data_IF_171630071449
#
_entry.id   IF_171630071449
#
_cell.length_a   1.000
_cell.length_b   1.000
_cell.length_c   1.000
_cell.angle_alpha   90.00
_cell.angle_beta   90.00
_cell.angle_gamma   90.00
#
_symmetry.space_group_name_H-M   'P 1'
#
loop_
_entity.id
_entity.type
_entity.pdbx_description
1 polymer ?
#
# COMPACT_ATOMS: atom_id res chain seq x y z
N UNK A 1 -20.95 43.00 32.71
CA UNK A 1 -19.94 41.81 32.83
C UNK A 1 -20.19 40.97 31.85
N UNK A 2 -19.56 40.94 30.41
CA UNK A 2 -19.12 39.54 30.06
C UNK A 2 -17.84 39.08 30.17
N UNK A 3 -17.78 38.13 30.81
CA UNK A 3 -16.92 37.49 30.40
C UNK A 3 -16.54 36.63 29.62
N UNK A 4 -15.41 37.18 28.72
CA UNK A 4 -14.65 36.15 27.07
C UNK A 4 -14.23 35.50 27.51
N UNK A 5 -14.50 34.23 27.45
CA UNK A 5 -13.63 32.92 27.21
C UNK A 5 -13.03 32.78 26.26
N UNK A 6 -11.81 32.92 26.01
CA UNK A 6 -11.14 32.78 25.26
C UNK A 6 -10.37 31.10 25.11
N UNK A 7 -10.99 30.15 24.71
CA UNK A 7 -10.84 29.05 24.52
C UNK A 7 -9.20 28.87 23.30
N UNK A 8 -7.96 28.71 24.74
CA UNK A 8 -6.68 27.82 24.01
C UNK A 8 -6.82 27.12 23.44
N UNK A 9 -6.92 26.95 21.85
CA UNK A 9 -6.41 25.80 20.96
C UNK A 9 -5.50 25.13 20.73
N UNK A 10 -4.18 25.52 21.68
CA UNK A 10 -3.06 25.60 21.48
C UNK A 10 -2.12 23.83 21.73
N UNK A 11 -3.48 23.21 22.46
CA UNK A 11 -2.44 21.63 22.79
C UNK A 11 -2.74 20.44 21.58
N UNK A 12 -2.97 20.59 20.88
CA UNK A 12 -3.42 18.96 20.68
C UNK A 12 -2.37 18.79 19.25
N UNK A 13 -1.34 19.35 18.39
CA UNK A 13 -0.41 19.72 17.73
C UNK A 13 0.40 18.62 17.78
N UNK A 14 0.94 18.22 19.22
CA UNK A 14 2.22 17.90 19.75
C UNK A 14 2.34 16.57 19.44
N UNK A 15 0.77 15.62 19.32
CA UNK A 15 1.12 13.90 19.24
C UNK A 15 1.04 13.37 17.90
N UNK A 16 1.01 14.38 17.30
CA UNK A 16 0.98 13.74 15.47
C UNK A 16 2.33 13.49 14.53
N UNK A 17 3.33 14.31 15.29
CA UNK A 17 4.69 13.85 14.23
C UNK A 17 5.61 13.09 14.47
N UNK A 18 5.02 12.13 15.06
CA UNK A 18 6.12 10.32 15.20
C UNK A 18 4.79 9.17 14.73
N UNK A 19 3.94 9.36 14.39
CA UNK A 19 2.92 8.22 13.88
C UNK A 19 3.14 8.35 11.77
N UNK A 20 3.54 7.11 11.46
CA UNK A 20 3.73 6.91 10.14
C UNK A 20 3.51 5.23 9.51
N UNK A 21 2.37 4.70 10.62
CA UNK A 21 1.62 3.68 10.38
C UNK A 21 0.23 4.17 10.73
N UNK A 22 -0.73 4.57 9.76
CA UNK A 22 -0.92 3.88 8.46
C UNK A 22 0.37 4.99 7.04
N UNK A 23 0.80 3.76 6.44
CA UNK A 23 2.23 4.81 5.74
C UNK A 23 1.21 5.33 4.34
N UNK A 24 0.24 5.37 3.86
CA UNK A 24 0.00 6.05 3.55
C UNK A 24 -1.45 7.01 3.71
N UNK A 25 -2.08 8.22 3.39
CA UNK A 25 -2.78 8.88 4.16
C UNK A 25 -4.13 9.70 3.11
N UNK A 26 -3.80 9.85 1.88
CA UNK A 26 -4.55 10.20 1.01
C UNK A 26 -5.64 9.20 0.68
N UNK A 27 -5.69 7.93 1.16
CA UNK A 27 -6.62 7.07 0.43
C UNK A 27 -6.34 5.71 1.62
N UNK A 28 -8.02 4.82 1.35
CA UNK A 28 -7.61 3.83 1.82
C UNK A 28 -7.23 2.61 1.18
N UNK A 29 -5.93 1.75 1.62
CA UNK A 29 -5.06 0.88 1.23
C UNK A 29 -5.16 -0.30 1.72
N UNK A 30 -5.90 -1.18 1.62
CA UNK A 30 -5.89 -2.58 2.24
C UNK A 30 -5.15 -3.66 1.52
N UNK A 31 -4.55 -4.56 1.59
CA UNK A 31 -4.00 -5.73 0.89
C UNK A 31 -2.74 -5.34 0.35
N UNK A 32 -1.35 -4.41 1.38
CA UNK A 32 -0.35 -4.18 0.49
C UNK A 32 0.28 -5.13 0.26
N UNK A 33 0.94 -5.48 -0.94
CA UNK A 33 1.38 -6.67 -1.91
C UNK A 33 2.88 -5.73 -2.47
N UNK A 34 3.83 -5.65 -1.69
CA UNK A 34 5.34 -5.13 -1.66
C UNK A 34 5.80 -5.78 -3.43
N UNK A 35 6.74 -5.26 -3.89
CA UNK A 35 7.64 -5.72 -4.86
C UNK A 35 8.37 -4.86 -5.24
N UNK A 36 10.04 -5.52 -5.00
CA UNK A 36 10.90 -4.36 -5.51
C UNK A 36 11.58 -5.26 -6.76
N UNK A 37 11.92 -3.82 -7.35
CA UNK A 37 12.92 -3.66 -8.58
C UNK A 37 13.62 -2.81 -8.91
N UNK A 38 15.03 -3.12 -9.11
CA UNK A 38 16.02 -1.87 -8.97
C UNK A 38 16.19 -1.24 -7.32
N UNK A 39 16.11 -0.18 -7.35
CA UNK A 39 16.72 0.30 -6.22
C UNK A 39 14.93 0.75 -5.72
N UNK A 40 14.13 0.54 -6.15
CA UNK A 40 12.97 1.05 -5.75
C UNK A 40 11.79 0.16 -4.89
N UNK A 41 11.34 0.19 -4.03
CA UNK A 41 10.21 -0.74 -3.72
C UNK A 41 8.54 -0.35 -4.13
N UNK A 42 8.28 -0.95 -4.87
CA UNK A 42 6.50 -0.85 -5.51
C UNK A 42 5.56 -1.27 -4.87
N UNK A 43 4.54 -1.12 -4.31
CA UNK A 43 3.17 -1.69 -3.49
C UNK A 43 2.32 -1.43 -4.01
N UNK A 44 1.89 -2.68 -4.59
CA UNK A 44 0.29 -2.77 -5.28
C UNK A 44 -0.67 -2.63 -4.23
N UNK A 45 -1.73 -1.93 -3.96
CA UNK A 45 -2.97 -2.10 -3.22
C UNK A 45 -4.55 -2.18 -3.71
N UNK A 46 -5.10 -2.84 -3.01
CA UNK A 46 -6.89 -2.38 -3.16
C UNK A 46 -6.89 -0.77 -2.77
N UNK A 47 -8.14 -0.80 -2.99
CA UNK A 47 -8.76 0.79 -3.04
C UNK A 47 -10.13 0.54 -2.17
N UNK A 48 -9.89 0.15 -0.52
CA UNK A 48 -11.22 0.79 -0.37
C UNK A 48 -12.18 1.86 -0.41
N UNK A 49 -13.24 2.05 -0.80
CA UNK A 49 -14.04 3.32 -1.20
C UNK A 49 -14.20 4.10 0.22
N UNK A 50 -14.29 5.37 -0.53
CA UNK A 50 -14.54 6.50 0.46
C UNK A 50 -16.07 6.28 1.54
N UNK A 51 -16.96 5.81 0.91
CA UNK A 51 -18.45 5.37 0.87
C UNK A 51 -18.40 3.94 1.63
N UNK A 52 -17.44 3.23 1.22
CA UNK A 52 -18.13 2.12 1.47
C UNK A 52 -18.28 1.81 2.81
N UNK A 53 -19.04 0.13 3.35
CA UNK A 53 -20.06 0.02 3.90
C UNK A 53 -19.91 -1.80 4.06
N UNK A 54 -19.15 -2.22 2.51
CA UNK A 54 -18.72 -3.29 2.51
C UNK A 54 -17.47 -3.31 1.47
N UNK A 55 -16.94 -4.65 1.34
CA UNK A 55 -15.39 -4.68 0.53
C UNK A 55 -15.61 -3.99 -0.73
N UNK A 56 -16.32 -2.41 -0.91
CA UNK A 56 -16.26 -2.05 -2.30
C UNK A 56 -15.46 -1.43 -2.45
N UNK A 57 -14.91 -2.21 -3.66
CA UNK A 57 -13.03 -2.01 -4.11
C UNK A 57 -13.39 -1.75 -6.17
N UNK A 58 -12.82 -1.08 -6.40
CA UNK A 58 -13.67 -0.86 -7.55
C UNK A 58 -11.74 -0.82 -8.52
N UNK A 59 -10.90 -0.32 -8.54
CA UNK A 59 -9.57 -0.48 -8.42
C UNK A 59 -8.38 -0.87 -8.10
N UNK A 60 -7.20 -1.08 -8.66
CA UNK A 60 -6.11 -0.81 -7.80
C UNK A 60 -4.91 -0.28 -7.62
N UNK A 61 -4.49 0.39 -6.93
CA UNK A 61 -3.51 1.65 -6.60
C UNK A 61 -1.94 1.39 -6.76
N UNK A 62 -1.32 2.39 -7.01
CA UNK A 62 0.26 1.54 -7.03
C UNK A 62 1.22 2.88 -6.43
N UNK A 63 2.21 2.47 -5.75
CA UNK A 63 2.65 3.31 -4.52
C UNK A 63 4.16 3.33 -4.66
N UNK A 64 5.37 3.58 -4.50
CA UNK A 64 6.65 3.65 -5.00
C UNK A 64 7.37 4.10 -3.54
N UNK A 65 8.86 3.95 -3.23
CA UNK A 65 9.54 4.16 -2.34
C UNK A 65 10.68 3.90 -2.45
N UNK A 66 11.74 4.36 -2.45
CA UNK A 66 13.53 4.33 -2.21
C UNK A 66 13.96 4.57 -0.64
N UNK A 67 12.98 4.92 0.28
CA UNK A 67 13.57 5.16 1.71
C UNK A 67 12.47 4.36 2.54
N UNK A 68 11.61 3.77 2.30
CA UNK A 68 10.57 2.98 3.20
C UNK A 68 10.07 4.38 4.11
N UNK A 69 10.12 5.72 3.81
CA UNK A 69 9.03 6.83 4.78
C UNK A 69 8.65 7.45 3.98
N UNK A 70 8.83 7.61 2.75
CA UNK A 70 7.92 8.36 1.87
C UNK A 70 7.94 7.93 0.85
N UNK A 71 6.70 8.21 0.45
CA UNK A 71 5.64 7.01 -0.33
C UNK A 71 5.16 8.09 -1.73
N UNK A 72 5.31 8.05 -2.85
CA UNK A 72 4.92 8.56 -4.07
C UNK A 72 3.60 7.93 -4.84
N UNK A 73 2.49 8.27 -4.76
CA UNK A 73 1.39 8.04 -5.68
C UNK A 73 1.52 7.76 -7.19
N UNK A 74 1.42 6.68 -7.57
CA UNK A 74 1.74 6.41 -9.31
C UNK A 74 0.44 5.88 -10.02
N UNK A 75 -0.65 6.52 -9.36
CA UNK A 75 -1.94 6.04 -10.02
C UNK A 75 -2.56 4.98 -9.97
N UNK A 76 -3.90 4.70 -10.26
CA UNK A 76 -4.65 3.33 -10.54
C UNK A 76 -4.82 2.98 -11.90
N UNK A 77 -3.73 2.09 -12.28
CA UNK A 77 -3.06 1.43 -13.48
C UNK A 77 -4.25 0.42 -14.06
N UNK A 78 -5.08 -0.01 -13.17
CA UNK A 78 -5.61 -1.36 -13.21
C UNK A 78 -7.20 -1.21 -12.47
N UNK A 79 -7.99 -1.21 -13.23
CA UNK A 79 -9.20 -1.23 -12.68
C UNK A 79 -10.08 -2.75 -12.96
N UNK A 80 -11.36 -2.73 -12.58
CA UNK A 80 -12.34 -3.79 -13.33
C UNK A 80 -12.62 -3.01 -14.46
N UNK A 81 -12.18 -1.88 -14.76
CA UNK A 81 -12.73 -2.02 -16.83
C UNK A 81 -11.20 -2.40 -17.60
N UNK A 82 -10.65 -2.85 -16.82
CA UNK A 82 -9.21 -3.52 -17.41
C UNK A 82 -9.84 -4.62 -18.24
N UNK A 83 -11.12 -5.36 -17.53
CA UNK A 83 -11.17 -7.17 -17.68
C UNK A 83 -12.87 -6.70 -18.60
N UNK A 84 -12.68 -6.70 -19.93
CA UNK A 84 -14.55 -6.16 -20.19
C UNK A 84 -15.19 -7.25 -19.78
N UNK A 85 -14.89 -8.85 -19.32
CA UNK A 85 -15.46 -10.02 -18.87
C UNK A 85 -16.17 -9.68 -16.94
N UNK A 86 -15.71 -8.98 -16.68
CA UNK A 86 -15.63 -8.99 -15.49
C UNK A 86 -16.93 -7.84 -14.62
N UNK A 87 -17.36 -8.39 -13.67
CA UNK A 87 -18.08 -7.26 -13.00
C UNK A 87 -17.73 -6.41 -12.80
N UNK A 88 -18.22 -4.97 -13.82
CA UNK A 88 -17.84 -3.64 -13.45
C UNK A 88 -18.27 -2.72 -12.07
N UNK A 89 -17.08 -1.78 -11.84
CA UNK A 89 -17.51 -0.75 -10.59
C UNK A 89 -16.82 -1.75 -9.53
N UNK A 90 -16.63 -2.82 -8.91
CA UNK A 90 -16.55 -3.58 -7.57
C UNK A 90 -16.25 -4.38 -7.73
N UNK A 91 -15.22 -5.38 -5.97
CA UNK A 91 -14.94 -6.32 -6.17
C UNK A 91 -13.43 -6.41 -6.80
N UNK A 92 -12.83 -5.46 -6.73
CA UNK A 92 -11.26 -5.16 -7.32
C UNK A 92 -10.72 -5.65 -5.73
N UNK A 93 -10.36 -6.91 -5.24
CA UNK A 93 -9.97 -7.47 -3.85
C UNK A 93 -8.36 -7.55 -3.83
N UNK A 94 -8.16 -8.35 -3.37
CA UNK A 94 -6.35 -8.21 -2.84
C UNK A 94 -5.93 -8.82 -4.56
N UNK A 95 -4.40 -8.44 -4.55
CA UNK A 95 -3.70 -8.17 -6.04
C UNK A 95 -1.98 -8.02 -5.35
N UNK A 96 -1.48 -9.20 -6.59
CA UNK A 96 -0.33 -9.18 -6.39
C UNK A 96 0.68 -8.85 -7.68
N UNK A 97 1.70 -8.07 -8.58
CA UNK A 97 2.36 -7.98 -9.48
C UNK A 97 3.82 -8.23 -9.30
N UNK A 98 4.34 -9.49 -10.30
CA UNK A 98 6.15 -9.02 -10.44
C UNK A 98 6.24 -8.78 -11.63
N UNK A 99 7.57 -8.30 -11.79
CA UNK A 99 7.96 -8.01 -12.80
C UNK A 99 8.54 -9.11 -13.72
N UNK A 100 8.47 -9.83 -14.87
CA UNK A 100 9.70 -10.70 -15.84
C UNK A 100 9.56 -10.36 -17.37
N UNK A 101 11.04 -10.20 -17.46
CA UNK A 101 11.56 -10.29 -18.74
C UNK A 101 10.98 -8.68 -19.67
N UNK A 102 11.40 -7.90 -18.16
CA UNK A 102 10.61 -6.95 -19.19
C UNK A 102 9.26 -6.37 -18.72
N UNK A 103 8.83 -7.07 -18.27
CA UNK A 103 6.96 -6.97 -18.73
C UNK A 103 6.46 -7.31 -16.95
N UNK A 104 5.47 -6.34 -16.55
CA UNK A 104 4.70 -6.13 -15.66
C UNK A 104 3.25 -7.41 -15.95
N UNK A 105 3.42 -8.19 -14.87
CA UNK A 105 2.26 -9.23 -14.74
C UNK A 105 1.57 -9.05 -13.61
N UNK A 106 0.48 -8.23 -13.62
CA UNK A 106 -0.85 -7.64 -12.61
C UNK A 106 -1.57 -9.10 -12.13
N UNK A 107 -1.74 -9.87 -11.19
CA UNK A 107 -2.61 -10.89 -10.59
C UNK A 107 -3.17 -10.21 -9.76
N UNK A 108 -4.78 -10.21 -10.43
CA UNK A 108 -6.07 -9.65 -9.63
C UNK A 108 -6.97 -10.29 -9.49
N UNK A 109 -7.92 -10.65 -8.50
CA UNK A 109 -9.36 -11.09 -8.23
C UNK A 109 -10.31 -10.39 -8.35
N UNK A 110 -11.38 -10.84 -9.34
CA UNK A 110 -12.54 -10.44 -9.81
C UNK A 110 -13.61 -11.06 -9.49
N UNK A 111 -14.76 -10.72 -10.38
CA UNK A 111 -15.96 -11.62 -10.41
C UNK A 111 -16.18 -11.72 -11.53
N UNK A 112 -16.54 -12.92 -12.48
CA UNK A 112 -16.92 -12.90 -13.53
C UNK A 112 -18.55 -12.82 -13.52
N UNK A 113 -19.10 -11.70 -14.72
CA UNK A 113 -19.99 -10.91 -14.54
C UNK A 113 -21.24 -12.07 -15.00
N UNK A 114 -20.71 -13.37 -16.15
CA UNK A 114 -21.46 -14.24 -16.75
C UNK A 114 -21.74 -14.81 -15.86
N UNK A 115 -20.79 -15.70 -14.86
CA UNK A 115 -21.61 -16.77 -13.73
C UNK A 115 -21.23 -16.65 -12.28
N UNK A 116 -21.06 -14.98 -12.10
CA UNK A 116 -21.26 -14.62 -10.52
C UNK A 116 -20.00 -15.20 -9.61
N UNK A 117 -19.22 -16.51 -10.68
CA UNK A 117 -17.58 -16.93 -10.14
C UNK A 117 -16.86 -16.08 -9.62
N UNK A 118 -16.18 -16.31 -8.56
CA UNK A 118 -14.54 -15.77 -8.06
C UNK A 118 -13.71 -15.55 -8.99
N UNK A 119 -13.06 -15.06 -9.64
CA UNK A 119 -12.06 -15.07 -11.06
C UNK A 119 -10.80 -14.64 -10.54
N UNK A 120 -9.42 -15.42 -10.88
CA UNK A 120 -8.48 -15.00 -11.13
C UNK A 120 -8.05 -14.30 -12.77
N UNK A 121 -7.71 -13.09 -12.51
CA UNK A 121 -7.12 -12.53 -13.92
C UNK A 121 -5.26 -11.83 -13.98
N UNK A 122 -5.03 -11.73 -15.38
CA UNK A 122 -3.81 -10.83 -15.28
C UNK A 122 -4.12 -9.83 -16.18
N UNK A 123 -3.60 -9.03 -15.54
CA UNK A 123 -2.90 -7.61 -16.75
C UNK A 123 -1.35 -7.68 -16.78
N UNK A 124 -1.20 -7.40 -18.25
CA UNK A 124 -0.14 -6.78 -18.71
C UNK A 124 0.18 -5.26 -19.28
N UNK A 125 1.74 -4.80 -18.81
CA UNK A 125 2.74 -3.63 -19.30
C UNK A 125 4.11 -4.08 -18.97
N UNK A 126 4.21 -3.20 -20.33
CA UNK A 126 5.85 -2.95 -20.41
C UNK A 126 6.18 -2.11 -19.20
N UNK A 127 5.60 -1.36 -18.21
CA UNK A 127 5.64 -0.41 -17.22
C UNK A 127 5.29 -0.58 -16.12
N UNK A 128 5.68 -0.59 -14.75
CA UNK A 128 4.76 -0.42 -13.63
C UNK A 128 3.62 0.38 -13.57
N UNK A 129 4.03 1.83 -14.13
CA UNK A 129 2.41 2.36 -14.21
C UNK A 129 1.51 2.33 -15.42
N UNK A 130 1.63 1.47 -16.40
CA UNK A 130 1.26 0.70 -17.51
C UNK A 130 1.72 1.66 -18.65
N UNK A 131 0.08 1.54 -19.52
CA UNK A 131 -1.15 0.94 -19.56
C UNK A 131 -1.29 -0.45 -19.80
N UNK A 132 -1.59 -1.15 -18.51
CA UNK A 132 -1.99 -2.64 -18.62
C UNK A 132 -2.93 -2.77 -19.77
N UNK A 133 -3.49 -3.86 -19.94
CA UNK A 133 -4.01 -4.62 -20.74
C UNK A 133 -4.78 -6.06 -20.19
N UNK A 134 -5.94 -6.74 -20.12
CA UNK A 134 -5.90 -7.79 -19.82
C UNK A 134 -5.33 -8.83 -21.18
N UNK A 135 -4.60 -9.71 -20.53
CA UNK A 135 -3.69 -10.47 -21.21
C UNK A 135 -4.15 -11.71 -21.55
N UNK A 136 -5.18 -12.12 -21.23
CA UNK A 136 -5.88 -13.39 -22.15
C UNK A 136 -7.11 -13.33 -22.65
N UNK A 137 -8.41 -11.93 -21.83
CA UNK A 137 -9.51 -11.64 -22.55
C UNK A 137 -10.76 -12.72 -22.25
N UNK A 138 -10.15 -13.24 -20.63
CA UNK A 138 -10.69 -14.20 -19.75
C UNK A 138 -10.26 -14.09 -18.69
N UNK A 139 -10.74 -15.36 -17.43
CA UNK A 139 -10.36 -15.71 -16.23
C UNK A 139 -9.40 -16.45 -16.76
N UNK A 140 -8.44 -16.14 -15.56
CA UNK A 140 -7.34 -17.32 -15.98
C UNK A 140 -7.33 -18.85 -14.79
N UNK A 141 -8.13 -18.35 -13.77
CA UNK A 141 -8.94 -19.49 -13.16
C UNK A 141 -10.65 -19.22 -12.27
N UNK A 142 -11.27 -20.34 -12.34
CA UNK A 142 -12.42 -19.31 -11.62
C UNK A 142 -13.40 -20.46 -10.76
N UNK A 143 -13.33 -20.08 -9.31
CA UNK A 143 -14.09 -21.27 -8.29
C UNK A 143 -14.53 -20.47 -7.66
N UNK A 144 -15.21 -21.38 -6.58
CA UNK A 144 -15.82 -20.06 -5.73
C UNK A 144 -14.18 -19.91 -3.97
N UNK A 145 -14.39 -19.16 -3.76
CA UNK A 145 -13.43 -18.24 -3.24
C UNK A 145 -12.02 -18.31 -4.03
N UNK A 146 -11.67 -17.82 -4.52
CA UNK A 146 -10.70 -17.78 -5.95
C UNK A 146 -10.26 -16.56 -5.88
N UNK A 147 -10.03 -16.00 -4.64
CA UNK A 147 -9.56 -14.59 -4.31
C UNK A 147 -7.95 -14.61 -3.71
N UNK A 148 -7.20 -13.58 -4.01
CA UNK A 148 -6.10 -13.00 -2.87
C UNK A 148 -4.87 -13.90 -3.69
N UNK A 149 -5.10 -13.90 -4.96
CA UNK A 149 -3.42 -14.03 -5.82
C UNK A 149 -1.97 -13.91 -5.43
N UNK A 150 -1.36 -14.39 -5.29
CA UNK A 150 -0.16 -14.05 -4.73
C UNK A 150 1.08 -14.72 -6.02
N UNK A 151 1.97 -14.26 -6.19
CA UNK A 151 3.05 -14.64 -7.54
C UNK A 151 4.19 -15.06 -6.83
N UNK A 152 4.70 -15.78 -7.00
CA UNK A 152 6.30 -15.80 -6.44
C UNK A 152 6.71 -16.54 -7.65
N UNK A 153 8.44 -16.04 -7.91
CA UNK A 153 9.26 -16.56 -8.74
C UNK A 153 10.37 -16.65 -8.04
N UNK A 154 10.68 -18.37 -8.28
CA UNK A 154 11.38 -19.09 -7.24
C UNK A 154 12.59 -18.71 -8.00
N UNK A 155 13.89 -19.30 -7.41
CA UNK A 155 15.50 -18.61 -7.80
C UNK A 155 15.90 -19.58 -9.34
N UNK A 156 15.15 -20.54 -9.54
CA UNK A 156 15.01 -21.38 -10.88
C UNK A 156 14.48 -20.71 -11.90
N UNK A 157 14.14 -19.76 -12.15
CA UNK A 157 13.11 -18.63 -12.75
C UNK A 157 11.73 -19.73 -12.97
N UNK A 158 11.18 -20.87 -12.07
CA UNK A 158 9.61 -21.00 -12.02
C UNK A 158 8.85 -20.29 -11.59
N UNK A 159 7.68 -20.01 -12.11
CA UNK A 159 7.08 -19.45 -11.43
C UNK A 159 5.60 -19.51 -10.54
N UNK A 160 4.89 -19.30 -9.73
CA UNK A 160 3.99 -20.13 -9.35
C UNK A 160 2.61 -19.16 -8.69
N UNK A 161 1.72 -19.33 -9.25
CA UNK A 161 0.66 -18.56 -8.30
C UNK A 161 -0.53 -19.62 -7.47
N UNK A 162 -0.33 -18.72 -6.01
CA UNK A 162 -1.07 -18.80 -5.03
C UNK A 162 -2.44 -18.37 -4.95
N UNK A 163 -3.33 -19.33 -4.19
CA UNK A 163 -4.37 -17.71 -3.72
C UNK A 163 -5.92 -18.57 -3.21
N UNK A 164 -6.30 -17.83 -2.65
CA UNK A 164 -7.74 -18.74 -2.20
C UNK A 164 -8.38 -18.37 -0.54
N UNK A 165 -9.71 -18.04 -0.28
CA UNK A 165 -9.85 -17.51 0.83
C UNK A 165 -10.50 -19.52 1.33
N UNK A 166 -10.46 -20.10 2.92
CA UNK A 166 -10.77 -21.26 3.37
C UNK A 166 -10.60 -22.30 2.87
N UNK A 167 -10.00 -21.99 1.56
CA UNK A 167 -8.86 -23.09 0.67
C UNK A 167 -7.64 -22.49 -0.03
N UNK A 168 -6.54 -23.06 -0.14
CA UNK A 168 -5.48 -22.67 -0.59
C UNK A 168 -4.79 -23.42 -1.94
N UNK A 169 -4.97 -22.87 -2.83
CA UNK A 169 -4.88 -23.25 -4.23
C UNK A 169 -3.38 -23.16 -4.76
N UNK A 170 -2.72 -23.75 -5.49
CA UNK A 170 -1.64 -23.51 -6.42
C UNK A 170 -1.10 -23.94 -7.62
N UNK A 171 -0.80 -23.52 -8.92
CA UNK A 171 -0.26 -23.84 -10.29
C UNK A 171 1.02 -23.16 -10.70
N UNK A 172 1.70 -24.14 -11.07
CA UNK A 172 2.96 -23.69 -12.10
C UNK A 172 2.25 -22.66 -12.89
N UNK A 173 3.11 -21.70 -13.28
CA UNK A 173 2.59 -21.01 -14.21
C UNK A 173 3.71 -21.15 -15.24
N UNK A 174 3.20 -21.02 -16.99
CA UNK A 174 3.88 -21.41 -17.69
C UNK A 174 4.96 -20.36 -18.00
N UNK A 175 5.34 -20.28 -18.64
CA UNK A 175 6.63 -19.22 -19.13
C UNK A 175 6.05 -17.57 -19.81
N UNK A 176 4.56 -17.88 -20.29
CA UNK A 176 4.06 -16.96 -20.85
C UNK A 176 3.50 -16.07 -19.44
N UNK A 177 3.69 -16.50 -18.29
CA UNK A 177 2.74 -16.32 -17.04
C UNK A 177 1.62 -15.50 -17.05
N UNK A 178 0.64 -16.45 -18.20
CA UNK A 178 -0.69 -15.88 -18.32
C UNK A 178 -1.39 -17.43 -18.44
N UNK A 179 -0.73 -18.61 -18.57
CA UNK A 179 -1.56 -20.13 -17.88
C UNK A 179 -0.46 -20.86 -17.38
N UNK A 180 -1.47 -22.07 -16.72
CA UNK A 180 -0.65 -23.00 -16.01
C UNK A 180 -0.31 -23.96 -16.71
N UNK A 181 1.30 -24.63 -16.29
CA UNK A 181 1.80 -25.35 -17.08
C UNK A 181 0.78 -27.47 -17.05
N UNK A 182 0.47 -27.41 -16.27
CA UNK A 182 -0.39 -28.56 -15.71
C UNK A 182 -1.49 -28.28 -15.10
N UNK A 183 -2.05 -27.66 -15.04
CA UNK A 183 -2.99 -27.01 -14.19
C UNK A 183 -3.00 -26.33 -12.49
N UNK A 184 -4.09 -26.40 -11.70
CA UNK A 184 -3.80 -26.08 -10.68
C UNK A 184 -3.90 -27.23 -9.47
N UNK A 185 -4.08 -27.01 -8.46
CA UNK A 185 -4.68 -28.11 -7.16
C UNK A 185 -4.26 -27.38 -5.94
N UNK A 186 -4.94 -27.97 -5.15
CA UNK A 186 -5.29 -27.46 -3.65
C UNK A 186 -3.18 -27.73 -2.76
N UNK A 187 -3.14 -26.87 -2.18
CA UNK A 187 -1.83 -27.40 -1.33
C UNK A 187 -2.11 -28.38 -0.42
N UNK A 188 -0.71 -28.83 -0.82
CA UNK A 188 -1.04 -30.37 -0.08
C UNK A 188 -0.87 -30.47 1.26
N UNK A 189 -1.38 -30.67 2.40
CA UNK A 189 -2.05 -30.87 3.65
C UNK A 189 -2.25 -29.91 3.94
N UNK A 190 -3.34 -29.19 3.62
CA UNK A 190 -4.08 -27.65 3.38
C UNK A 190 -4.90 -28.36 4.47
N UNK A 191 -5.48 -29.48 4.67
CA UNK A 191 -6.26 -29.57 5.76
C UNK A 191 -5.90 -30.22 7.08
N UNK A 192 -4.70 -30.32 7.31
CA UNK A 192 -4.06 -30.54 8.59
C UNK A 192 -3.70 -29.70 9.52
N UNK A 193 -3.62 -29.22 10.41
CA UNK A 193 -3.70 -28.43 11.73
C UNK A 193 -2.09 -28.29 11.80
N UNK A 194 -1.00 -29.55 11.15
CA UNK A 194 0.19 -29.73 11.57
C UNK A 194 0.68 -28.62 10.75
N UNK A 195 0.18 -28.50 9.56
CA UNK A 195 0.48 -28.07 8.48
C UNK A 195 -0.07 -26.32 8.27
N UNK A 196 -1.41 -26.18 8.70
CA UNK A 196 -1.89 -24.55 8.81
C UNK A 196 -2.86 -24.08 9.72
N UNK A 197 -2.11 -24.69 10.91
CA UNK A 197 -2.75 -24.20 11.96
C UNK A 197 -4.06 -24.67 12.66
N UNK A 198 -4.38 -24.80 14.28
CA UNK A 198 -5.40 -25.06 15.08
C UNK A 198 -6.45 -25.16 14.11
N UNK A 199 -7.54 -25.92 14.55
CA UNK A 199 -8.61 -25.74 14.08
C UNK A 199 -9.44 -24.82 14.72
N UNK A 200 -10.29 -24.40 14.06
CA UNK A 200 -11.03 -23.32 14.92
C UNK A 200 -12.58 -23.36 13.98
N UNK A 201 -14.02 -23.03 14.88
CA UNK A 201 -14.87 -23.00 14.46
C UNK A 201 -15.04 -21.89 13.13
N UNK A 202 -15.58 -21.95 11.51
CA UNK A 202 -15.27 -20.30 10.65
C UNK A 202 -16.53 -20.84 10.10
N UNK A 203 -16.86 -19.63 9.72
CA UNK A 203 -18.16 -19.84 8.44
C UNK A 203 -17.50 -19.80 7.07
N UNK A 204 -18.11 -21.22 6.90
CA UNK A 204 -18.18 -21.62 5.15
C UNK A 204 -19.29 -20.72 4.03
N UNK A 205 -18.86 -19.71 3.62
CA UNK A 205 -19.68 -19.23 3.32
C UNK A 205 -20.47 -19.78 1.68
N UNK A 206 -19.58 -20.66 1.09
CA UNK A 206 -19.95 -21.92 -0.02
C UNK A 206 -21.11 -22.62 0.48
N UNK A 207 -21.24 -23.43 1.83
CA UNK A 207 -22.04 -24.13 2.16
C UNK A 207 -23.11 -23.29 3.33
N UNK A 208 -23.31 -22.03 3.41
CA UNK A 208 -23.60 -21.21 4.53
C UNK A 208 -23.69 -21.58 6.47
N UNK A 209 -23.03 -22.24 6.24
CA UNK A 209 -23.09 -23.09 7.49
C UNK A 209 -21.58 -22.90 8.42
N UNK A 210 -21.54 -23.07 9.86
CA UNK A 210 -20.03 -22.98 10.47
C UNK A 210 -19.17 -24.21 10.55
N UNK A 211 -17.95 -24.84 10.18
CA UNK A 211 -17.52 -25.98 10.04
C UNK A 211 -16.11 -25.96 10.65
N UNK A 212 -15.97 -27.29 11.26
CA UNK A 212 -14.46 -26.89 11.79
C UNK A 212 -13.40 -26.78 10.56
N UNK A 213 -12.18 -25.89 10.91
CA UNK A 213 -11.75 -25.45 9.62
C UNK A 213 -10.17 -25.11 10.57
N UNK A 214 -8.64 -25.78 9.53
CA UNK A 214 -7.64 -24.99 10.34
C UNK A 214 -7.14 -23.86 10.07
N UNK A 215 -6.27 -23.40 10.80
CA UNK A 215 -6.36 -22.36 10.91
C UNK A 215 -6.00 -20.90 9.95
N UNK A 216 -5.57 -21.50 8.85
CA UNK A 216 -5.63 -20.55 7.62
C UNK A 216 -7.20 -19.76 7.30
N UNK A 217 -7.04 -18.83 7.19
CA UNK A 217 -8.34 -18.44 6.50
C UNK A 217 -8.04 -17.48 4.95
N UNK A 218 -7.25 -17.13 4.52
CA UNK A 218 -7.06 -16.06 3.15
C UNK A 218 -5.31 -15.77 2.86
N UNK A 219 -5.24 -15.29 1.58
CA UNK A 219 -4.37 -14.41 1.09
C UNK A 219 -2.66 -14.71 1.41
N UNK A 220 -2.71 -15.95 0.95
CA UNK A 220 -1.48 -16.78 0.79
C UNK A 220 -0.10 -15.86 0.25
N UNK A 221 0.76 -15.43 1.08
CA UNK A 221 2.04 -15.14 0.82
C UNK A 221 3.03 -15.90 0.44
N UNK A 222 3.56 -16.35 -0.28
CA UNK A 222 5.15 -17.07 -0.61
C UNK A 222 6.42 -16.44 -0.86
N UNK A 223 7.26 -16.86 -0.46
CA UNK A 223 8.82 -16.05 -0.10
C UNK A 223 9.56 -17.28 0.18
N UNK A 224 10.91 -17.52 -0.04
CA UNK A 224 11.84 -18.14 -0.01
C UNK A 224 13.33 -17.31 0.98
N UNK A 225 14.10 -17.90 1.86
CA UNK A 225 15.36 -17.53 1.87
C UNK A 225 15.94 -18.78 2.85
N UNK A 226 17.09 -19.30 1.32
CA UNK A 226 17.95 -20.07 1.36
C UNK A 226 17.25 -21.20 1.05
N UNK A 227 17.00 -22.44 1.63
CA UNK A 227 16.49 -23.49 1.34
C UNK A 227 14.78 -23.61 1.83
N UNK A 228 14.34 -22.56 2.56
CA UNK A 228 13.16 -22.62 3.14
C UNK A 228 12.64 -21.78 2.17
N UNK A 229 11.49 -22.21 2.21
CA UNK A 229 10.04 -21.63 1.73
C UNK A 229 9.10 -21.34 3.22
N UNK A 230 8.42 -20.00 3.04
CA UNK A 230 7.49 -19.55 4.07
C UNK A 230 6.70 -19.32 3.42
N UNK A 231 5.11 -19.61 3.72
CA UNK A 231 4.07 -19.28 3.73
C UNK A 231 3.32 -18.53 5.06
N UNK A 232 3.48 -17.18 4.61
CA UNK A 232 2.58 -15.91 5.88
C UNK A 232 0.86 -15.85 5.11
N UNK A 233 0.06 -16.19 5.97
CA UNK A 233 -1.29 -15.79 5.78
C UNK A 233 -2.26 -15.04 7.08
N UNK A 234 -3.43 -14.62 6.74
CA UNK A 234 -4.19 -14.39 7.48
C UNK A 234 -4.81 -15.69 8.23
N UNK A 235 -5.30 -15.52 9.40
CA UNK A 235 -5.78 -17.27 10.22
C UNK A 235 -6.74 -17.08 11.72
N UNK A 236 -6.90 -17.84 11.83
CA UNK A 236 -7.94 -18.26 13.11
C UNK A 236 -9.37 -17.49 12.73
N UNK A 237 -9.68 -17.18 11.81
CA UNK A 237 -11.09 -16.70 11.15
C UNK A 237 -11.23 -15.15 11.34
N UNK A 238 -12.81 -14.36 11.63
CA UNK A 238 -12.44 -13.12 11.67
C UNK A 238 -12.98 -13.07 13.14
N UNK A 239 -11.86 -11.55 14.06
CA UNK A 239 -11.04 -11.03 13.26
C UNK A 239 -9.82 -12.41 13.38
N UNK A 240 -8.94 -11.74 12.09
CA UNK A 240 -7.77 -12.22 11.72
C UNK A 240 -6.44 -11.79 12.57
N UNK A 241 -6.04 -12.81 12.38
CA UNK A 241 -4.31 -12.78 13.36
C UNK A 241 -2.92 -13.29 11.72
N UNK A 242 -2.00 -12.49 12.07
CA UNK A 242 -1.13 -13.02 10.68
C UNK A 242 -0.02 -14.50 11.14
N UNK A 243 -0.30 -15.54 10.56
CA UNK A 243 0.73 -16.64 10.78
C UNK A 243 1.03 -17.51 9.78
N UNK A 244 2.16 -18.02 9.91
CA UNK A 244 3.14 -18.51 9.21
C UNK A 244 2.87 -20.14 9.10
N UNK A 245 3.55 -20.47 7.49
CA UNK A 245 3.93 -22.19 7.76
C UNK A 245 5.50 -22.30 7.18
N UNK A 246 6.03 -23.29 6.90
CA UNK A 246 7.26 -23.20 6.02
C UNK A 246 7.58 -24.81 5.76
N UNK A 247 8.29 -24.98 4.49
CA UNK A 247 8.33 -26.30 3.90
C UNK A 247 9.77 -26.34 3.54
N UNK A 248 10.10 -27.40 3.48
CA UNK A 248 11.99 -27.33 2.39
C UNK A 248 11.59 -27.92 0.55
N UNK A 249 10.40 -27.52 0.27
CA UNK A 249 10.02 -27.27 -1.01
C UNK A 249 8.67 -26.75 -1.24
N UNK A 250 8.59 -26.00 -2.43
CA UNK A 250 6.91 -25.56 -2.73
C UNK A 250 6.08 -26.24 -2.86
N UNK A 251 6.38 -27.78 -3.03
CA UNK A 251 5.43 -28.74 -2.99
C UNK A 251 5.08 -28.98 -1.61
N UNK A 252 5.68 -28.43 -0.72
CA UNK A 252 6.15 -29.53 1.14
C UNK A 252 6.52 -29.97 1.63
N UNK A 253 6.73 -30.47 2.15
CA UNK A 253 5.68 -31.08 3.11
C UNK A 253 5.41 -29.47 4.26
N UNK A 254 4.23 -28.78 4.03
CA UNK A 254 4.30 -27.82 4.65
C UNK A 254 4.21 -28.15 6.83
N UNK A 255 4.61 -26.75 7.25
CA UNK A 255 4.74 -27.39 8.94
C UNK A 255 4.02 -25.56 9.35
N UNK A 256 3.47 -25.80 10.32
CA UNK A 256 2.63 -24.59 10.65
C UNK A 256 3.67 -23.85 11.94
N UNK A 257 4.17 -22.73 11.75
CA UNK A 257 5.24 -22.39 12.84
C UNK A 257 4.15 -21.56 14.18
N UNK A 258 3.29 -20.79 13.92
CA UNK A 258 2.84 -20.41 14.57
C UNK A 258 2.11 -18.46 13.49
N UNK A 259 1.69 -17.48 15.10
CA UNK A 259 1.23 -16.77 15.11
C UNK A 259 2.43 -15.57 15.37
N UNK A 260 2.80 -14.28 14.21
CA UNK A 260 3.62 -13.66 14.07
C UNK A 260 2.91 -11.92 14.15
N UNK A 261 2.00 -12.03 14.23
CA UNK A 261 1.18 -10.83 14.32
C UNK A 261 -0.21 -10.62 14.83
N UNK A 262 -0.64 -9.91 15.57
CA UNK A 262 -1.49 -9.97 16.57
C UNK A 262 -2.74 -9.73 15.07
N UNK A 263 -4.10 -9.18 16.14
CA UNK A 263 -5.09 -8.66 15.02
C UNK A 263 -5.38 -7.04 14.63
N UNK A 264 -5.60 -7.03 13.90
CA UNK A 264 -4.88 -5.74 12.88
C UNK A 264 -5.85 -4.32 14.28
N UNK A 265 -5.67 -3.63 14.38
CA UNK A 265 -6.34 -2.39 14.99
C UNK A 265 -7.34 -1.76 14.11
N UNK A 266 -8.54 -1.97 14.66
CA UNK A 266 -9.73 -1.60 14.05
C UNK A 266 -9.82 -1.94 12.57
N UNK A 267 -9.51 -2.95 12.57
CA UNK A 267 -9.64 -3.71 11.21
C UNK A 267 -10.44 -5.17 11.66
N UNK A 268 -10.99 -5.66 10.69
CA UNK A 268 -11.40 -7.66 11.28
C UNK A 268 -11.08 -8.70 10.46
N UNK A 269 -9.94 -7.82 9.41
CA UNK A 269 -8.92 -9.06 8.36
C UNK A 269 -7.63 -7.86 8.29
N UNK A 270 -6.82 -9.08 7.66
CA UNK A 270 -5.25 -8.56 7.70
C UNK A 270 -4.69 -9.18 7.18
N UNK A 271 -4.20 -8.53 5.71
CA UNK A 271 -3.81 -9.12 4.70
C UNK A 271 -1.97 -8.51 4.21
N UNK A 272 -1.31 -8.91 3.88
CA UNK A 272 0.29 -8.21 3.15
C UNK A 272 0.86 -9.10 3.29
N UNK A 273 2.61 -9.41 3.19
CA UNK A 273 3.23 -10.09 2.56
C UNK A 273 4.68 -9.53 3.80
N UNK A 274 5.49 -10.10 3.28
CA UNK A 274 7.08 -10.19 3.89
C UNK A 274 7.89 -9.72 2.45
N UNK A 275 8.77 -8.59 2.20
CA UNK A 275 9.69 -8.59 1.41
C UNK A 275 11.06 -8.43 2.19
N UNK A 276 12.40 -8.36 1.32
CA UNK A 276 13.40 -7.73 1.91
C UNK A 276 13.88 -6.75 0.80
N UNK A 277 14.30 -5.86 1.01
CA UNK A 277 14.73 -4.15 0.81
C UNK A 277 15.37 -3.22 1.36
N UNK A 278 16.47 -3.55 0.56
CA UNK A 278 18.22 -2.64 0.48
C UNK A 278 18.69 -3.88 2.00
N UNK A 279 18.72 -5.10 2.14
CA UNK A 279 19.34 -5.69 3.14
C UNK A 279 18.59 -5.95 4.66
N UNK A 280 17.20 -5.49 4.51
CA UNK A 280 16.19 -5.39 5.53
C UNK A 280 14.76 -6.18 5.59
N UNK A 281 14.24 -6.70 6.68
CA UNK A 281 13.44 -7.68 6.22
C UNK A 281 11.93 -6.77 6.55
N UNK A 282 10.50 -6.54 5.71
CA UNK A 282 9.77 -5.81 6.24
C UNK A 282 8.33 -6.49 6.27
N UNK A 283 7.37 -6.46 6.85
CA UNK A 283 6.26 -6.90 7.03
C UNK A 283 5.18 -6.30 6.41
N UNK A 284 4.35 -6.13 5.60
CA UNK A 284 3.55 -5.09 5.08
C UNK A 284 2.12 -6.10 5.38
N UNK A 285 1.24 -5.33 6.08
CA UNK A 285 0.01 -5.52 6.61
C UNK A 285 -0.92 -4.26 6.15
N UNK A 286 -2.25 -4.33 6.66
CA UNK A 286 -3.29 -3.41 7.19
C UNK A 286 -3.69 -3.30 8.31
N UNK A 287 -4.35 -1.61 8.66
CA UNK A 287 -5.29 -1.79 9.87
C UNK A 287 -6.38 -0.57 9.28
N UNK A 288 -6.81 -0.31 10.29
CA UNK A 288 -8.44 0.46 10.33
C UNK A 288 -7.89 1.74 11.20
N UNK A 289 -6.64 2.31 11.42
CA UNK A 289 -6.29 3.49 12.18
C UNK A 289 -6.39 4.81 11.81
N UNK A 290 -6.49 5.03 10.33
CA UNK A 290 -7.25 6.08 9.92
C UNK A 290 -8.05 7.13 10.52
N UNK A 291 -8.48 8.27 10.58
CA UNK A 291 -9.36 8.99 10.78
C UNK A 291 -10.88 8.40 9.99
N UNK A 292 -11.83 8.26 10.47
CA UNK A 292 -12.99 7.74 10.27
C UNK A 292 -12.57 5.95 9.55
N UNK A 293 -11.17 5.75 9.66
CA UNK A 293 -10.74 3.85 9.36
C UNK A 293 -12.27 3.35 10.01
N UNK A 294 -11.69 1.89 9.38
CA UNK A 294 -12.57 0.24 9.86
C UNK A 294 -11.75 -0.80 9.26
N UNK A 295 -13.16 -1.59 9.24
CA UNK A 295 -12.97 -3.05 8.77
C UNK A 295 -13.14 -3.22 6.78
N UNK A 296 -13.66 -1.91 6.54
CA UNK A 296 -14.15 -1.45 5.25
C UNK A 296 -13.47 -0.05 4.58
N UNK A 297 -12.61 -0.05 5.83
CA UNK A 297 -11.66 1.71 5.35
C UNK A 297 -10.25 1.49 5.93
N UNK A 298 -9.41 0.54 5.22
CA UNK A 298 -8.06 -0.05 5.44
C UNK A 298 -7.04 0.36 5.20
N UNK A 299 -6.23 0.72 5.59
CA UNK A 299 -4.65 1.00 5.21
C UNK A 299 -3.30 0.78 5.98
N UNK A 300 -2.58 0.39 4.37
CA UNK A 300 -1.86 0.10 4.46
C UNK A 300 -0.61 0.00 5.40
N UNK A 301 0.13 -0.64 6.30
CA UNK A 301 1.07 -0.57 7.28
C UNK A 301 2.44 -0.95 7.10
N UNK A 302 3.33 -0.53 7.84
CA UNK A 302 4.47 -1.96 7.51
C UNK A 302 5.70 -1.91 8.76
N UNK A 303 6.05 -3.07 9.19
CA UNK A 303 7.04 -2.86 10.34
C UNK A 303 8.17 -3.67 9.95
N UNK A 304 9.28 -3.18 10.14
CA UNK A 304 10.43 -3.88 10.39
C UNK A 304 11.09 -4.96 11.37
N UNK A 305 11.10 -6.23 10.78
CA UNK A 305 11.94 -7.35 11.45
C UNK A 305 13.16 -8.09 11.45
N UNK A 306 13.57 -8.36 12.06
CA UNK A 306 14.89 -9.54 11.67
C UNK A 306 14.05 -10.99 12.24
N UNK A 307 14.88 -12.26 10.67
CA UNK A 307 14.07 -13.21 11.02
C UNK A 307 15.53 -13.73 12.32
N UNK A 308 14.85 -14.78 13.27
CA UNK A 308 15.61 -15.69 14.34
C UNK A 308 16.90 -16.02 13.67
N UNK A 309 18.03 -16.67 14.01
CA UNK A 309 18.85 -17.29 14.34
C UNK A 309 18.58 -18.78 12.68
N UNK A 310 17.16 -19.50 13.62
CA UNK A 310 17.00 -20.43 13.18
C UNK A 310 16.11 -20.28 11.87
N UNK A 311 16.24 -18.99 11.35
CA UNK A 311 15.31 -18.55 10.08
C UNK A 311 13.93 -18.77 10.58
N UNK A 312 13.65 -18.36 11.86
CA UNK A 312 11.79 -18.37 12.05
C UNK A 312 11.38 -16.90 11.90
N UNK A 313 10.03 -16.91 11.52
CA UNK A 313 9.83 -14.99 11.99
C UNK A 313 9.50 -14.66 13.26
N UNK A 314 10.00 -13.96 14.03
CA UNK A 314 9.34 -13.40 15.14
C UNK A 314 8.55 -12.90 15.30
N UNK A 315 7.87 -12.65 16.71
CA UNK A 315 6.63 -12.09 16.75
C UNK A 315 6.84 -10.36 16.70
N UNK A 316 6.03 -9.76 15.22
CA UNK A 316 6.17 -8.54 14.88
C UNK A 316 5.11 -7.85 15.65
N UNK A 317 5.33 -6.62 16.60
CA UNK A 317 4.48 -5.85 16.87
C UNK A 317 3.81 -4.77 16.39
N UNK A 318 2.95 -4.54 16.52
CA UNK A 318 2.32 -2.89 15.87
C UNK A 318 2.98 -2.04 16.16
N UNK A 319 3.53 -1.20 15.67
CA UNK A 319 3.93 0.12 16.13
C UNK A 319 3.38 1.71 15.08
N UNK A 320 3.01 2.33 15.77
CA UNK A 320 2.89 3.99 15.13
C UNK A 320 3.86 4.46 14.02
N UNK A 321 4.97 4.09 14.55
CA UNK A 321 6.37 4.83 13.91
C UNK A 321 6.68 4.56 12.62
N UNK A 322 6.45 3.08 12.38
CA UNK A 322 6.54 2.21 11.16
C UNK A 322 8.32 2.47 10.94
N UNK A 323 8.61 2.15 10.00
CA UNK A 323 10.33 1.45 9.68
C UNK A 323 10.88 2.35 9.85
N UNK A 324 12.31 2.43 10.18
CA UNK A 324 13.29 3.70 10.39
C UNK A 324 13.91 3.50 8.81
N UNK A 325 14.01 5.38 8.50
CA UNK A 325 14.59 5.66 6.64
C UNK A 325 15.63 5.08 6.45
N UNK A 326 15.82 4.29 5.23
CA UNK A 326 16.77 3.60 4.85
C UNK A 326 17.38 5.07 3.31
N UNK A 327 17.13 6.33 3.24
CA UNK A 327 17.35 7.09 2.50
C UNK A 327 16.98 8.92 2.52
N UNK A 328 17.00 9.26 1.84
CA UNK A 328 17.17 11.22 1.83
C UNK A 328 16.21 11.52 0.51
N UNK A 329 15.13 12.34 0.50
CA UNK A 329 14.55 13.17 -0.35
C UNK A 329 16.11 14.29 -0.77
N UNK A 330 16.40 14.40 -2.10
CA UNK A 330 16.95 15.45 -2.42
C UNK A 330 16.15 16.63 -3.08
N UNK A 331 16.30 17.85 -2.65
CA UNK A 331 15.16 18.80 -2.95
C UNK A 331 15.51 19.59 -3.88
N UNK A 332 16.83 19.07 -4.14
CA UNK A 332 17.13 20.01 -5.70
C UNK A 332 17.10 19.80 -6.97
N UNK A 333 16.72 18.05 -6.42
CA UNK A 333 15.60 17.61 -8.07
C UNK A 333 14.20 17.82 -7.77
N UNK A 334 13.52 17.70 -8.88
CA UNK A 334 11.75 17.69 -8.64
C UNK A 334 11.15 16.60 -7.57
N UNK A 335 10.71 17.18 -6.82
CA UNK A 335 9.69 16.77 -5.75
C UNK A 335 8.31 16.37 -5.92
N UNK A 336 7.59 15.46 -6.46
CA UNK A 336 6.23 15.31 -6.55
C UNK A 336 5.50 16.07 -5.51
N UNK A 337 4.83 16.34 -5.93
CA UNK A 337 3.78 16.55 -4.38
C UNK A 337 2.96 15.59 -3.75
N UNK A 338 3.00 14.40 -4.33
CA UNK A 338 1.95 13.19 -4.02
C UNK A 338 3.41 12.29 -3.37
N UNK A 339 4.50 12.52 -3.39
CA UNK A 339 5.56 12.00 -2.37
C UNK A 339 5.39 12.63 -1.32
N UNK A 340 5.21 11.86 -0.48
CA UNK A 340 4.75 12.12 0.97
C UNK A 340 5.38 10.42 1.99
N UNK A 341 5.30 11.23 3.03
CA UNK A 341 5.26 10.49 4.57
C UNK A 341 4.21 10.86 5.41
N UNK A 342 3.19 11.58 5.30
CA UNK A 342 2.23 11.89 5.94
C UNK A 342 1.67 13.12 5.09
N UNK A 343 -0.03 12.83 5.32
CA UNK A 343 -0.65 14.23 5.12
C UNK A 343 -1.91 14.69 6.12
N UNK A 344 -2.39 15.48 5.64
CA UNK A 344 -3.92 15.74 6.48
C UNK A 344 -4.96 16.37 5.69
N UNK A 345 -5.76 15.94 5.57
CA UNK A 345 -6.62 17.17 4.58
C UNK A 345 -7.01 16.89 2.90
N UNK A 346 -5.54 16.57 2.57
CA UNK A 346 -5.56 15.82 0.79
C UNK A 346 -5.71 14.87 0.43
N UNK A 347 -6.21 14.83 -1.05
CA UNK A 347 -6.20 13.97 -1.26
C UNK A 347 -5.57 13.50 -2.81
N UNK A 348 -4.42 12.70 -3.35
CA UNK A 348 -4.25 12.32 -4.54
C UNK A 348 -4.95 12.23 -5.96
N UNK A 349 -5.01 12.53 -6.75
CA UNK A 349 -5.63 12.66 -8.69
C UNK A 349 -4.35 12.57 -9.81
N UNK A 350 -4.96 12.05 -10.54
CA UNK A 350 -3.75 12.02 -11.95
C UNK A 350 -4.25 12.85 -12.42
N UNK A 351 -3.60 13.63 -13.63
CA UNK A 351 -3.17 13.91 -14.70
C UNK A 351 -3.31 12.87 -16.02
N UNK A 352 -3.38 13.34 -17.39
CA UNK A 352 -3.32 12.77 -18.43
C UNK A 352 -1.85 12.03 -18.41
N UNK A 353 -1.87 10.69 -18.86
CA UNK A 353 -0.45 10.48 -18.97
C UNK A 353 -0.06 9.61 -17.30
N UNK A 354 1.18 9.36 -17.06
CA UNK A 354 1.61 9.24 -15.91
C UNK A 354 1.94 10.22 -14.88
N UNK A 355 1.26 11.50 -15.09
CA UNK A 355 1.74 12.82 -14.36
C UNK A 355 0.15 12.51 -13.14
N UNK A 356 0.93 13.22 -11.80
CA UNK A 356 -0.26 12.70 -10.39
C UNK A 356 -0.24 14.50 -10.23
N UNK A 357 -0.59 14.46 -9.09
CA UNK A 357 -1.09 15.79 -8.59
C UNK A 357 -1.60 15.62 -7.28
N UNK A 358 -1.55 16.35 -5.80
CA UNK A 358 -2.44 16.21 -4.38
C UNK A 358 -3.32 17.83 -4.88
N UNK A 359 -4.12 17.11 -4.57
CA UNK A 359 -5.81 17.69 -4.64
C UNK A 359 -6.57 17.78 -3.76
N UNK A 360 -7.86 18.44 -3.82
CA UNK A 360 -8.77 18.92 -2.11
C UNK A 360 -7.98 19.57 -1.36
N UNK A 361 -7.62 20.25 -1.86
CA UNK A 361 -6.41 21.21 -0.79
C UNK A 361 -7.73 22.44 0.07
N UNK A 362 -7.31 21.96 1.14
CA UNK A 362 -8.38 23.23 1.60
C UNK A 362 -7.67 23.79 2.55
N UNK A 363 -7.98 25.02 3.60
CA UNK A 363 -7.77 25.75 4.66
C UNK A 363 -6.93 25.08 5.96
N UNK A 364 -5.47 24.80 6.00
CA UNK A 364 -5.10 23.73 7.08
C UNK A 364 -4.85 22.62 6.71
N UNK A 365 -5.31 21.66 5.98
CA UNK A 365 -4.22 20.96 4.92
C UNK A 365 -2.81 20.94 4.83
N UNK A 366 -1.77 20.01 5.34
CA UNK A 366 -0.83 20.07 5.29
C UNK A 366 0.08 18.70 4.15
N UNK A 367 0.99 18.77 3.98
CA UNK A 367 1.51 17.59 3.46
C UNK A 367 2.97 17.04 4.53
N UNK A 368 3.66 16.30 4.73
CA UNK A 368 5.18 16.28 5.19
C UNK A 368 6.02 14.96 4.63
N UNK A 369 6.63 15.30 4.28
CA UNK A 369 8.30 14.95 3.67
C UNK A 369 9.36 14.91 4.29
N UNK A 370 9.98 13.51 4.59
CA UNK A 370 10.91 13.40 5.79
C UNK A 370 11.87 12.71 5.09
N UNK A 371 13.15 13.08 6.05
CA UNK A 371 14.65 12.94 5.61
C UNK A 371 15.05 13.97 4.40
N UNK A 372 14.59 15.21 4.72
CA UNK A 372 14.97 15.60 3.09
C UNK A 372 16.38 16.12 3.31
N UNK A 373 17.55 16.41 2.44
CA UNK A 373 18.74 16.60 2.53
C UNK A 373 19.16 18.08 1.72
N UNK A 374 19.06 19.06 2.81
CA UNK A 374 19.32 20.27 2.11
C UNK A 374 20.56 20.52 1.64
N UNK A 375 21.76 19.86 2.36
CA UNK A 375 23.36 20.14 2.43
C UNK A 375 23.65 20.77 3.24
N UNK A 376 24.84 21.68 2.93
CA UNK A 376 25.68 22.34 4.23
C UNK A 376 25.12 23.51 4.25
N UNK A 377 24.38 24.85 3.02
CA UNK A 377 24.54 25.32 2.69
C UNK A 377 22.97 26.60 2.85
N UNK A 378 21.75 25.24 2.94
CA UNK A 378 20.57 25.37 2.20
C UNK A 378 20.13 25.92 1.15
N UNK A 379 18.94 25.96 0.73
CA UNK A 379 18.04 26.49 -0.62
C UNK A 379 18.26 28.05 -0.23
N UNK A 380 18.47 28.32 -1.09
CA UNK A 380 18.01 30.33 -1.76
C UNK A 380 16.94 30.44 -2.21
N UNK A 381 16.50 29.49 -2.87
CA UNK A 381 14.73 29.81 -3.61
C UNK A 381 13.89 28.56 -3.64
N UNK A 382 13.01 28.27 -3.59
CA UNK A 382 11.79 27.77 -3.65
C UNK A 382 10.98 28.01 -5.02
N UNK A 383 11.05 26.73 -5.68
CA UNK A 383 9.87 26.91 -7.10
C UNK A 383 8.88 25.87 -6.95
N UNK A 384 7.64 25.88 -7.08
CA UNK A 384 6.40 24.94 -7.38
C UNK A 384 5.76 25.26 -8.38
N UNK A 385 5.07 23.63 -8.67
CA UNK A 385 4.03 24.33 -9.57
C UNK A 385 2.39 23.53 -9.17
N UNK A 386 1.61 24.91 -9.77
CA UNK A 386 0.14 24.45 -9.01
C UNK A 386 -0.65 24.63 -10.68
N UNK A 387 -1.45 24.03 -10.36
CA UNK A 387 -2.44 23.18 -12.05
C UNK A 387 -3.53 23.71 -10.76
N UNK A 388 -4.97 23.89 -11.77
CA UNK A 388 -6.54 24.15 -11.71
C UNK A 388 -6.96 24.91 -10.37
N UNK A 389 -6.30 25.83 -10.51
CA UNK A 389 -6.38 26.82 -9.73
C UNK A 389 -7.74 27.10 -9.73
N UNK A 390 -8.55 27.32 -7.98
CA UNK A 390 -9.72 28.19 -7.67
C UNK A 390 -9.86 28.88 -6.99
N UNK A 391 -8.67 29.44 -6.10
CA UNK A 391 -8.86 29.97 -4.92
C UNK A 391 -7.11 30.41 -4.41
N UNK A 392 -7.59 31.49 -4.10
CA UNK A 392 -5.71 31.85 -3.63
C UNK A 392 -5.65 31.50 -2.43
N UNK A 393 -4.19 30.82 -2.17
CA UNK A 393 -3.45 30.58 -1.07
C UNK A 393 -2.46 30.87 -0.94
N UNK A 394 -1.68 30.42 0.15
CA UNK A 394 -0.32 30.70 0.80
C UNK A 394 -0.17 29.05 0.61
N UNK A 395 1.01 28.62 0.18
CA UNK A 395 2.05 27.88 0.22
C UNK A 395 2.94 28.00 1.26
N UNK A 396 2.95 27.16 2.83
CA UNK A 396 3.85 27.75 3.59
C UNK A 396 4.63 26.68 3.41
N UNK A 397 6.33 26.64 3.61
CA UNK A 397 7.34 25.57 3.57
C UNK A 397 8.05 25.60 5.52
N UNK A 398 7.77 24.48 5.98
CA UNK A 398 8.79 24.95 7.18
C UNK A 398 9.43 22.94 7.22
N UNK A 399 10.82 23.63 8.69
CA UNK A 399 11.52 22.54 8.46
C UNK A 399 11.40 22.38 9.97
N UNK A 400 11.35 20.76 10.18
CA UNK A 400 10.78 19.90 11.18
C UNK A 400 9.64 20.14 12.28
N UNK A 401 8.85 21.25 11.88
CA UNK A 401 8.18 21.71 12.52
C UNK A 401 7.01 22.82 11.71
N UNK A 402 5.78 22.95 11.76
CA UNK A 402 4.60 24.41 11.49
C UNK A 402 4.67 24.72 12.81
N UNK A 403 4.52 26.18 12.49
CA UNK A 403 4.54 27.29 13.65
C UNK A 403 5.14 27.89 13.70
N UNK A 404 6.37 27.86 13.16
CA UNK A 404 7.81 28.79 13.28
C UNK A 404 7.48 29.81 12.09
N UNK A 405 8.51 30.65 11.42
CA UNK A 405 8.53 31.13 10.34
C UNK A 405 8.95 30.08 9.29
N UNK A 406 8.36 30.13 8.04
CA UNK A 406 8.45 29.39 7.13
C UNK A 406 10.07 29.61 6.74
N UNK A 407 10.55 28.21 5.61
CA UNK A 407 11.69 28.84 5.15
C UNK A 407 11.51 29.49 3.79
N UNK A 408 10.27 29.04 3.29
CA UNK A 408 9.35 29.81 2.31
C UNK A 408 8.12 29.78 2.18
N UNK A 409 7.86 30.95 1.35
CA UNK A 409 5.88 31.02 1.39
C UNK A 409 5.87 31.81 -0.02
N UNK A 410 4.90 30.59 -0.41
CA UNK A 410 4.43 31.52 -1.91
C UNK A 410 2.68 31.57 -1.71
N UNK A 411 2.58 32.71 -2.02
CA UNK A 411 1.17 33.71 -2.72
C UNK A 411 0.57 33.44 -3.91
N UNK A 412 -0.29 32.02 -4.10
CA UNK A 412 -0.49 31.49 -5.34
C UNK A 412 -1.93 32.05 -5.57
N UNK A 413 -2.28 33.03 -6.88
CA UNK A 413 -3.23 33.64 -7.42
C UNK A 413 -3.28 33.28 -8.74
N UNK A 414 -2.91 32.03 -9.47
CA UNK A 414 -3.32 31.83 -10.37
C UNK A 414 -2.41 30.29 -10.49
N UNK A 415 -3.04 29.33 -11.74
CA UNK A 415 -2.09 28.26 -12.33
C UNK A 415 -0.53 28.75 -12.60
N UNK A 416 0.38 27.82 -12.41
CA UNK A 416 1.64 27.97 -13.45
C UNK A 416 2.78 27.64 -12.43
N UNK A 417 3.92 28.15 -12.60
CA UNK A 417 5.44 28.00 -12.21
C UNK A 417 5.63 29.27 -11.19
N UNK A 418 5.64 29.34 -10.15
CA UNK A 418 6.29 30.17 -9.09
C UNK A 418 7.86 29.90 -8.42
N UNK A 419 8.19 30.96 -7.98
CA UNK A 419 9.77 31.04 -7.75
C UNK A 419 9.79 32.44 -6.93
N UNK A 420 9.97 31.65 -5.36
CA UNK A 420 10.28 32.64 -4.13
C UNK A 420 11.82 32.72 -3.94
N UNK A 421 12.50 33.58 -2.73
CA UNK A 421 13.39 33.75 -2.00
C UNK A 421 13.20 32.61 -0.69
N UNK A 422 14.16 31.42 -0.75
CA UNK A 422 14.05 31.00 0.74
C UNK A 422 14.54 31.82 1.99
N UNK A 423 14.04 31.87 3.19
CA UNK A 423 14.68 32.53 4.29
C UNK A 423 14.65 31.77 5.15
N UNK A 424 15.89 31.64 6.31
CA UNK A 424 15.80 30.72 7.03
C UNK A 424 17.26 29.89 6.87
N UNK A 425 16.79 29.18 5.67
CA UNK A 425 17.80 28.58 5.00
C UNK A 425 18.00 27.11 5.78
N UNK A 426 17.39 26.22 5.81
CA UNK A 426 17.50 24.70 6.62
C UNK A 426 18.86 24.55 5.99
N UNK A 427 19.68 23.64 6.78
CA UNK A 427 20.91 22.91 6.23
C UNK A 427 20.99 21.71 6.71
N UNK A 428 21.39 20.66 6.45
CA UNK A 428 21.42 19.19 6.38
C UNK A 428 19.96 18.39 6.40
N UNK A 429 19.46 17.49 6.72
CA UNK A 429 18.37 16.85 6.48
C UNK A 429 17.58 17.63 7.91
N UNK A 430 16.17 17.45 7.39
CA UNK A 430 15.19 17.75 8.23
C UNK A 430 13.79 17.06 7.42
N UNK A 431 12.88 17.32 8.55
CA UNK A 431 11.37 16.82 7.67
C UNK A 431 10.47 17.79 7.34
N UNK A 432 10.08 18.56 6.11
CA UNK A 432 9.61 19.61 5.49
C UNK A 432 8.06 19.03 5.71
N UNK A 433 7.36 20.53 6.35
CA UNK A 433 5.88 20.52 6.61
C UNK A 433 5.75 21.44 5.44
N UNK A 434 4.79 20.98 4.34
CA UNK A 434 4.14 21.89 3.21
C UNK A 434 2.48 21.78 4.04
N UNK A 435 2.73 23.38 4.42
CA UNK A 435 1.23 24.05 4.68
C UNK A 435 0.02 24.83 4.02
N UNK A 436 -1.03 24.53 3.50
CA UNK A 436 -2.05 25.43 3.10
C UNK A 436 -2.68 26.37 3.91
N UNK A 437 -2.85 27.27 3.26
CA UNK A 437 -3.47 28.95 4.08
C UNK A 437 -4.26 29.49 2.93
N UNK A 438 -5.65 29.82 3.20
CA UNK A 438 -6.40 30.42 2.73
C UNK A 438 -8.16 30.76 3.31
N UNK A 439 -8.71 31.45 2.30
CA UNK A 439 -9.93 31.41 2.45
C UNK A 439 -10.91 30.29 2.94
N UNK A 440 -12.06 30.08 2.80
CA UNK A 440 -12.60 29.00 2.44
C UNK A 440 -12.62 28.37 1.29
N UNK A 441 -13.25 27.08 0.51
CA UNK A 441 -12.78 26.15 -0.30
C UNK A 441 -11.83 25.97 -0.86
N UNK A 442 -11.67 24.65 -1.74
CA UNK A 442 -10.76 24.31 -2.34
C UNK A 442 -9.41 25.47 -3.03
N UNK A 443 -8.80 24.90 -3.21
CA UNK A 443 -7.47 26.14 -3.76
C UNK A 443 -7.01 25.81 -4.84
N UNK A 444 -6.17 24.70 -5.23
CA UNK A 444 -5.35 24.34 -6.36
C UNK A 444 -5.23 22.72 -6.27
N UNK A 445 -4.79 22.46 -7.51
CA UNK A 445 -3.96 21.00 -7.45
C UNK A 445 -2.43 21.53 -7.30
N UNK A 446 -1.63 20.65 -6.41
CA UNK A 446 -0.06 21.38 -6.21
C UNK A 446 0.25 20.02 -6.85
N UNK A 447 1.04 20.32 -7.63
CA UNK A 447 1.77 19.22 -8.76
C UNK A 447 3.09 18.45 -8.73
N UNK A 448 4.41 19.95 -8.04
CA UNK A 448 5.77 19.37 -7.89
C UNK A 448 6.18 20.86 -7.06
N UNK A 449 7.42 20.34 -6.08
CA UNK A 449 8.32 21.29 -5.54
C UNK A 449 9.66 21.12 -5.85
N UNK A 450 10.68 22.16 -5.82
CA UNK A 450 12.39 21.87 -5.70
C UNK A 450 12.77 23.24 -5.34
N UNK A 451 14.32 22.75 -4.45
CA UNK A 451 14.88 23.68 -4.31
C UNK A 451 16.07 24.53 -5.02
N UNK A 452 16.17 25.34 -4.62
CA UNK A 452 17.59 25.98 -5.61
C UNK A 452 18.54 26.66 -4.94
#
# INVERSE_FOLDING_TARGET
MRKTFAVCLCCLICGLSLAQNPIITTAYTPDPAPFVYGDTLYMFTGHDEDDATYFKMKEWMLYSTEDMVNWTYLGTPVTTATFEWAFQGDRAWASQAVERDGKWYWYVCLTEAATNADALAVAVADDPQGPYRDAIGGPLATGWSFIDPTVFIDDDGSAYLFWGNKGCWYGKLASDMTSFENGYQEVPGFHDPACFGPESMKMNWAKGKEEMMVGYEEGPWVSRRGDIYYMTYPAGGVPEYMAYSTAPSIDGPWTYRGRIMDEAENAFTIHGGEVEFKGRNYMFYHNGALPNGGGFHRSACVEEFTYNEDGSIPFIPFTKKGPVPIGSIDPYKRVEAETMAWSWGVKTDRLAGKDHYVTKIDNGDWIKVREVEFGASGPKELCLEVLNFQNPATVEFYADAMGGRPFAAVEVKDNGLFEVPSSGNPSGRHDVYILFRGGDGQFFDFDWWQVK
#
